data_IF_519085829864
#
_entry.id   IF_519085829864
#
_cell.length_a   1.000
_cell.length_b   1.000
_cell.length_c   1.000
_cell.angle_alpha   90.00
_cell.angle_beta   90.00
_cell.angle_gamma   90.00
#
_symmetry.space_group_name_H-M   'P 1'
#
loop_
_entity.id
_entity.type
_entity.pdbx_description
1 polymer ?
#
# COMPACT_ATOMS: atom_id res chain seq x y z
N UNK A 1 -5.43 14.08 34.56
CA UNK A 1 -4.74 14.97 33.28
C UNK A 1 -4.73 14.15 32.36
N UNK A 2 -5.78 14.87 31.17
CA UNK A 2 -5.41 13.96 29.54
C UNK A 2 -4.08 14.51 29.20
N UNK A 3 -2.91 14.23 29.14
CA UNK A 3 -1.26 14.21 28.85
C UNK A 3 -1.30 13.60 27.88
N UNK A 4 -1.86 14.20 26.65
CA UNK A 4 -1.18 13.84 25.24
C UNK A 4 0.08 13.98 25.26
N UNK A 5 1.19 13.04 24.44
CA UNK A 5 2.23 13.37 24.21
C UNK A 5 2.40 14.90 23.25
N UNK A 6 3.78 15.43 23.82
CA UNK A 6 4.06 16.68 23.03
C UNK A 6 5.49 16.76 22.39
N UNK A 7 5.72 17.18 21.28
CA UNK A 7 6.75 17.31 20.56
C UNK A 7 8.03 18.19 21.80
N UNK A 8 9.06 18.01 21.78
CA UNK A 8 10.32 18.54 22.54
C UNK A 8 10.43 20.15 22.47
N UNK A 9 10.11 20.65 20.79
CA UNK A 9 10.01 21.89 20.53
C UNK A 9 9.05 22.30 20.65
N UNK A 10 7.91 22.02 20.53
CA UNK A 10 6.52 22.94 21.11
C UNK A 10 6.66 22.77 23.08
N UNK A 11 7.43 21.85 23.58
CA UNK A 11 7.35 21.93 25.00
C UNK A 11 8.14 23.41 25.34
N UNK A 12 9.55 23.18 24.53
CA UNK A 12 10.32 24.58 24.93
C UNK A 12 9.41 25.99 24.56
N UNK A 13 9.25 25.88 23.99
CA UNK A 13 8.49 26.87 23.26
C UNK A 13 7.32 27.37 24.46
N UNK A 14 6.76 26.86 24.39
CA UNK A 14 5.65 26.47 26.08
C UNK A 14 6.24 26.93 27.17
N UNK A 15 7.50 26.62 27.89
CA UNK A 15 8.19 26.87 28.76
C UNK A 15 8.80 28.52 28.75
N UNK A 16 8.14 29.41 29.72
CA UNK A 16 8.14 30.65 29.95
C UNK A 16 9.15 30.76 30.94
N UNK A 17 9.81 30.09 31.91
CA UNK A 17 11.06 30.15 32.68
C UNK A 17 12.15 30.92 31.98
N UNK A 18 13.04 31.03 32.98
CA UNK A 18 14.44 30.67 32.13
C UNK A 18 15.70 30.31 32.14
N UNK A 19 15.16 29.43 32.53
CA UNK A 19 15.86 27.21 32.24
C UNK A 19 15.35 27.09 31.51
N UNK A 20 14.49 27.37 30.64
CA UNK A 20 14.06 26.77 29.43
C UNK A 20 15.53 25.65 28.46
N UNK A 21 16.17 26.37 28.62
CA UNK A 21 17.23 25.49 27.40
C UNK A 21 17.22 24.35 28.28
N UNK A 22 17.77 24.57 29.95
CA UNK A 22 18.53 23.29 30.60
C UNK A 22 17.28 22.38 30.70
N UNK A 23 15.87 23.42 30.86
CA UNK A 23 15.41 22.00 31.56
C UNK A 23 14.71 21.25 29.87
N UNK A 24 14.68 21.64 28.51
CA UNK A 24 14.74 21.42 27.51
C UNK A 24 15.13 20.03 27.31
N UNK A 25 17.08 20.47 27.66
CA UNK A 25 18.07 19.71 27.25
C UNK A 25 18.00 18.39 28.24
N UNK A 26 17.70 18.73 29.84
CA UNK A 26 17.32 17.86 30.52
C UNK A 26 15.90 16.55 30.06
N UNK A 27 14.89 17.08 29.38
CA UNK A 27 14.00 16.89 29.00
C UNK A 27 14.43 15.68 27.90
N UNK A 28 15.35 16.03 26.92
CA UNK A 28 15.65 15.62 25.86
C UNK A 28 16.41 14.10 25.71
N UNK A 29 17.18 14.28 27.03
CA UNK A 29 18.14 12.87 27.95
C UNK A 29 17.15 12.29 28.04
N UNK A 30 16.06 12.68 28.99
CA UNK A 30 15.54 11.88 29.73
C UNK A 30 14.76 10.89 28.66
N UNK A 31 14.14 11.66 27.60
CA UNK A 31 13.66 10.72 27.10
C UNK A 31 14.13 9.93 26.18
N UNK A 32 15.50 10.40 25.41
CA UNK A 32 16.43 9.40 24.88
C UNK A 32 17.07 7.98 25.73
N UNK A 33 17.29 8.28 26.84
CA UNK A 33 17.89 7.02 28.27
C UNK A 33 16.45 6.39 28.73
N UNK A 34 15.44 7.18 28.34
CA UNK A 34 13.95 6.31 29.00
C UNK A 34 14.10 4.54 28.92
N UNK A 35 13.54 3.76 29.78
CA UNK A 35 13.43 2.43 29.34
C UNK A 35 12.86 1.85 28.43
N UNK A 36 11.41 2.48 28.17
CA UNK A 36 11.00 2.74 26.91
C UNK A 36 11.27 3.11 25.36
N UNK A 37 12.12 3.82 25.34
CA UNK A 37 12.50 4.65 24.15
C UNK A 37 13.56 3.43 23.29
N UNK A 38 13.11 3.20 22.33
CA UNK A 38 14.25 2.71 20.93
C UNK A 38 14.92 3.81 20.38
N UNK A 39 15.96 3.64 20.14
CA UNK A 39 17.57 3.95 20.39
C UNK A 39 17.68 3.42 19.22
N UNK A 40 18.31 3.89 17.90
CA UNK A 40 18.24 3.80 16.64
C UNK A 40 19.97 3.17 16.13
N UNK A 41 20.94 4.48 17.26
CA UNK A 41 21.91 3.95 17.13
C UNK A 41 22.87 5.19 15.91
N UNK A 42 21.91 5.76 15.16
CA UNK A 42 21.95 6.59 13.95
C UNK A 42 22.30 7.84 14.52
N UNK A 43 23.81 8.27 14.20
CA UNK A 43 23.36 9.95 14.30
C UNK A 43 23.63 10.75 13.63
N UNK A 44 22.47 11.76 13.65
CA UNK A 44 22.60 12.58 12.16
C UNK A 44 22.99 14.41 13.00
N UNK A 45 23.08 14.93 12.18
CA UNK A 45 22.75 16.50 13.21
C UNK A 45 21.98 17.00 13.33
N UNK A 46 21.01 16.34 13.69
CA UNK A 46 19.43 16.50 14.32
C UNK A 46 19.97 15.54 15.95
N UNK A 47 20.69 15.03 15.81
CA UNK A 47 21.16 14.32 17.32
C UNK A 47 20.88 12.61 17.24
N UNK A 48 21.41 11.51 17.82
CA UNK A 48 20.77 10.15 17.80
C UNK A 48 19.30 10.22 17.42
N UNK A 49 18.87 9.36 16.53
CA UNK A 49 17.39 8.75 16.03
C UNK A 49 17.17 7.80 17.11
N UNK A 50 15.86 8.06 17.69
CA UNK A 50 15.13 7.30 18.51
C UNK A 50 13.72 7.34 18.73
N UNK A 51 13.05 6.46 19.03
CA UNK A 51 11.40 6.76 19.13
C UNK A 51 11.30 6.27 20.42
N UNK A 52 10.90 6.98 21.44
CA UNK A 52 10.18 6.64 22.99
C UNK A 52 8.63 6.13 22.43
N UNK A 53 8.21 5.59 23.41
CA UNK A 53 6.71 4.45 23.30
C UNK A 53 6.23 4.89 24.27
N UNK A 54 5.89 6.29 24.12
CA UNK A 54 4.26 6.53 25.52
C UNK A 54 2.59 5.53 24.97
N UNK A 55 1.92 6.20 25.94
CA UNK A 55 0.96 4.99 26.08
C UNK A 55 0.13 5.14 24.71
N UNK A 56 -0.22 6.01 23.84
CA UNK A 56 -0.55 5.89 22.58
C UNK A 56 -0.14 5.51 21.50
N UNK A 57 1.28 5.92 21.53
CA UNK A 57 1.61 4.36 20.68
C UNK A 57 1.75 3.29 20.77
N UNK A 58 2.23 2.96 21.76
CA UNK A 58 1.57 1.15 22.41
C UNK A 58 0.45 0.53 21.99
N UNK A 59 -0.82 1.88 22.08
CA UNK A 59 -2.25 1.30 21.63
C UNK A 59 -2.15 1.26 20.48
N UNK A 60 -1.66 2.63 19.55
CA UNK A 60 -1.60 2.65 18.24
C UNK A 60 -1.33 0.96 18.01
N UNK A 61 0.39 0.63 18.26
CA UNK A 61 0.93 -0.80 17.46
C UNK A 61 -0.62 -1.73 17.69
N UNK A 62 -0.91 -1.83 18.83
CA UNK A 62 -1.77 -3.08 18.85
C UNK A 62 -2.95 -3.54 18.36
N UNK A 63 -3.93 -1.83 18.50
CA UNK A 63 -4.81 -1.54 17.25
C UNK A 63 -4.48 -2.08 15.95
N UNK A 64 -3.44 -1.45 15.33
CA UNK A 64 -2.76 -2.13 14.34
C UNK A 64 -2.72 -3.60 13.84
N UNK A 65 -2.37 -4.05 14.62
CA UNK A 65 -2.21 -5.61 14.80
C UNK A 65 -3.04 -6.15 14.83
N UNK A 66 -4.10 -6.23 16.05
CA UNK A 66 -5.40 -6.52 15.69
C UNK A 66 -6.34 -6.45 14.83
N UNK A 67 -6.23 -4.86 13.94
CA UNK A 67 -6.88 -5.16 12.70
C UNK A 67 -6.66 -5.84 11.83
N UNK A 68 -5.11 -6.07 11.59
CA UNK A 68 -4.56 -6.59 10.86
C UNK A 68 -4.78 -7.98 10.60
N UNK A 69 -4.78 -8.92 12.43
CA UNK A 69 -5.72 -9.99 12.41
C UNK A 69 -6.64 -10.48 11.67
N UNK A 70 -7.64 -9.11 11.83
CA UNK A 70 -9.25 -8.65 11.29
C UNK A 70 -8.94 -9.21 9.47
N UNK A 71 -8.62 -8.18 9.14
CA UNK A 71 -8.31 -8.05 8.13
C UNK A 71 -7.74 -9.52 6.98
N UNK A 72 -6.71 -9.80 7.66
CA UNK A 72 -5.96 -11.37 7.23
C UNK A 72 -7.40 -12.18 7.12
N UNK A 73 -8.31 -12.57 8.24
CA UNK A 73 -9.19 -13.26 8.40
C UNK A 73 -10.34 -13.46 7.35
N UNK A 74 -10.46 -11.74 6.89
CA UNK A 74 -11.51 -11.06 5.98
C UNK A 74 -11.03 -11.05 4.71
N UNK A 75 -9.55 -11.17 4.33
CA UNK A 75 -9.12 -11.27 2.80
C UNK A 75 -9.00 -13.13 2.80
N UNK A 76 -9.01 -13.60 3.76
CA UNK A 76 -8.79 -15.18 3.38
C UNK A 76 -10.17 -15.92 2.78
N UNK A 77 -11.55 -15.20 3.18
CA UNK A 77 -12.75 -15.61 2.95
C UNK A 77 -12.70 -15.21 1.39
N UNK A 78 -12.32 -14.44 0.65
CA UNK A 78 -12.66 -13.80 -0.72
C UNK A 78 -11.39 -14.53 -1.95
N UNK A 79 -12.50 -15.15 -2.87
CA UNK A 79 -11.67 -16.63 -3.61
C UNK A 79 -10.37 -15.91 -4.39
N UNK A 80 -10.03 -16.80 -4.56
CA UNK A 80 -8.17 -16.02 -4.99
C UNK A 80 -8.13 -15.60 -5.82
N UNK A 81 -8.94 -15.58 -7.42
CA UNK A 81 -8.94 -15.03 -8.56
C UNK A 81 -9.42 -13.58 -8.56
N UNK A 82 -10.11 -13.37 -7.52
CA UNK A 82 -10.75 -11.94 -6.92
C UNK A 82 -9.23 -11.21 -5.95
N UNK A 83 -9.28 -12.24 -5.35
CA UNK A 83 -7.82 -11.30 -4.02
C UNK A 83 -6.39 -10.78 -5.25
N UNK A 84 -6.65 -11.55 -6.33
CA UNK A 84 -5.59 -11.39 -7.33
C UNK A 84 -5.95 -9.79 -8.19
N UNK A 85 -7.09 -10.06 -8.46
CA UNK A 85 -7.91 -8.85 -9.33
C UNK A 85 -7.67 -7.36 -8.62
N UNK A 86 -8.32 -7.56 -7.38
CA UNK A 86 -7.59 -6.46 -6.16
C UNK A 86 -6.59 -6.29 -6.23
N UNK A 87 -5.78 -7.23 -6.04
CA UNK A 87 -4.17 -6.56 -5.75
C UNK A 87 -3.76 -5.92 -7.29
N UNK A 88 -3.58 -6.48 -8.16
CA UNK A 88 -3.48 -5.67 -9.38
C UNK A 88 -4.23 -4.04 -9.56
N UNK A 89 -5.57 -3.90 -9.23
CA UNK A 89 -5.98 -2.81 -9.12
C UNK A 89 -5.49 -2.08 -8.44
N UNK A 90 -5.33 -2.20 -6.88
CA UNK A 90 -4.52 -1.88 -5.63
C UNK A 90 -3.18 -1.77 -6.07
N UNK A 91 -2.30 -2.07 -7.14
CA UNK A 91 -1.05 -1.49 -7.19
C UNK A 91 -1.23 -0.92 -8.38
N UNK A 92 -2.15 -0.29 -9.45
CA UNK A 92 -2.35 0.49 -10.35
C UNK A 92 -3.08 2.05 -9.39
N UNK A 93 -3.56 1.84 -8.58
CA UNK A 93 -3.91 2.85 -7.98
C UNK A 93 -3.21 3.39 -6.81
N UNK A 94 -2.11 2.86 -6.42
CA UNK A 94 -0.89 2.86 -5.38
C UNK A 94 0.52 3.20 -6.64
N UNK A 95 0.38 3.23 -7.45
CA UNK A 95 1.09 3.86 -8.76
C UNK A 95 0.75 5.36 -9.14
N UNK A 96 -0.82 5.43 -9.41
CA UNK A 96 -1.45 6.61 -9.48
C UNK A 96 -1.06 7.74 -8.43
N UNK A 97 -1.29 6.86 -7.15
CA UNK A 97 -1.27 8.20 -5.71
C UNK A 97 -0.02 8.67 -5.64
N UNK A 98 1.39 7.57 -5.94
CA UNK A 98 2.65 7.67 -5.51
C UNK A 98 2.94 8.67 -6.49
N UNK A 99 2.55 8.86 -8.01
CA UNK A 99 3.15 10.24 -8.77
C UNK A 99 2.47 10.57 -8.92
N UNK A 100 0.94 11.06 -8.26
CA UNK A 100 0.39 12.04 -7.98
C UNK A 100 0.97 13.19 -7.06
N UNK A 101 1.91 12.81 -6.32
CA UNK A 101 1.76 13.12 -4.92
C UNK A 101 3.55 13.72 -5.50
N UNK A 102 4.20 13.38 -6.27
CA UNK A 102 5.47 13.97 -7.08
C UNK A 102 5.18 14.41 -8.00
N UNK A 103 4.25 15.03 -8.19
CA UNK A 103 3.90 15.88 -9.87
C UNK A 103 3.78 15.03 -10.91
N UNK A 104 4.17 13.92 -10.67
CA UNK A 104 4.35 13.23 -11.97
C UNK A 104 3.18 12.60 -12.71
N UNK A 105 3.18 13.49 -13.93
CA UNK A 105 1.31 13.01 -14.87
C UNK A 105 1.20 11.69 -14.94
N UNK A 106 0.66 10.56 -14.34
CA UNK A 106 -0.04 9.84 -15.58
C UNK A 106 -1.65 10.05 -14.92
N UNK A 107 -2.08 8.67 -15.64
CA UNK A 107 -3.31 8.55 -16.40
C UNK A 107 -3.12 7.11 -15.10
N UNK A 108 -5.11 6.88 -14.50
CA UNK A 108 -5.64 5.34 -14.37
C UNK A 108 -5.48 4.11 -15.20
N UNK A 109 -5.46 4.94 -16.84
CA UNK A 109 -5.79 3.95 -17.82
C UNK A 109 -3.66 3.37 -18.15
N UNK A 110 -2.71 4.29 -18.11
CA UNK A 110 -1.33 3.89 -17.73
C UNK A 110 -0.77 3.48 -16.72
N UNK A 111 -1.62 3.40 -15.75
CA UNK A 111 -1.01 2.86 -14.39
C UNK A 111 -1.49 1.19 -14.45
N UNK A 112 -2.97 1.05 -15.40
CA UNK A 112 -3.83 -0.63 -15.46
C UNK A 112 -2.81 -0.82 -16.59
N UNK A 113 -2.65 -0.31 -17.70
CA UNK A 113 -1.30 -0.70 -18.54
C UNK A 113 0.10 -1.23 -18.65
N UNK A 114 0.52 -0.55 -17.26
CA UNK A 114 1.56 -0.92 -16.60
C UNK A 114 1.58 -1.78 -15.81
N UNK A 115 1.15 -2.29 -15.07
CA UNK A 115 0.32 -3.35 -14.39
C UNK A 115 -0.13 -4.70 -14.87
N UNK A 116 -0.88 -4.57 -16.11
CA UNK A 116 -1.23 -5.34 -17.38
C UNK A 116 -0.13 -6.05 -17.74
N UNK A 117 0.96 -5.40 -18.02
CA UNK A 117 2.06 -5.58 -18.36
C UNK A 117 3.27 -6.27 -18.08
N UNK A 118 3.32 -5.88 -16.62
CA UNK A 118 4.23 -6.76 -15.74
C UNK A 118 3.69 -7.71 -15.29
N UNK A 119 2.58 -8.07 -15.30
CA UNK A 119 1.76 -9.62 -15.13
C UNK A 119 1.78 -10.23 -15.99
N UNK A 120 1.90 -10.15 -17.09
CA UNK A 120 2.10 -10.41 -18.42
C UNK A 120 4.11 -10.89 -18.64
N UNK A 121 4.57 -10.33 -18.54
CA UNK A 121 6.16 -10.76 -18.44
C UNK A 121 6.35 -11.39 -17.66
N UNK A 122 5.49 -11.51 -16.25
CA UNK A 122 5.91 -12.44 -14.93
C UNK A 122 5.22 -13.95 -15.34
N UNK A 123 4.22 -14.52 -16.15
CA UNK A 123 3.36 -15.16 -16.77
C UNK A 123 3.92 -15.58 -17.95
N UNK A 124 4.40 -15.23 -19.19
CA UNK A 124 4.31 -15.57 -20.19
C UNK A 124 5.89 -14.86 -20.81
N UNK A 125 6.43 -14.33 -20.11
CA UNK A 125 7.71 -13.79 -20.45
C UNK A 125 8.08 -12.92 -21.21
N UNK A 126 7.04 -12.43 -21.42
CA UNK A 126 6.55 -11.20 -22.37
C UNK A 126 7.29 -10.06 -22.06
N UNK A 127 8.33 -9.81 -22.61
CA UNK A 127 8.46 -8.62 -21.87
C UNK A 127 8.15 -6.89 -22.65
N UNK A 128 6.76 -6.88 -23.33
CA UNK A 128 6.27 -6.02 -23.48
C UNK A 128 6.33 -4.84 -22.58
N UNK A 129 7.31 -3.75 -23.21
CA UNK A 129 7.24 -2.32 -22.01
C UNK A 129 5.89 -1.40 -21.81
N UNK A 130 5.50 -1.16 -20.91
CA UNK A 130 4.58 -0.22 -20.52
C UNK A 130 5.18 0.81 -19.66
N UNK A 131 4.97 2.19 -19.62
CA UNK A 131 5.37 3.13 -18.99
C UNK A 131 4.92 2.63 -17.26
N UNK A 132 6.05 2.87 -16.57
CA UNK A 132 5.65 2.61 -15.21
C UNK A 132 5.92 0.77 -15.03
N UNK A 133 6.12 -0.25 -15.90
CA UNK A 133 6.08 -1.02 -16.08
C UNK A 133 6.92 -1.90 -14.81
N UNK A 134 7.92 -1.23 -14.85
CA UNK A 134 9.17 -2.00 -14.37
C UNK A 134 9.04 -1.45 -12.72
N UNK A 135 8.12 -0.54 -12.19
CA UNK A 135 7.48 0.08 -10.78
C UNK A 135 6.91 -0.85 -10.34
N UNK A 136 5.50 -1.21 -11.46
CA UNK A 136 4.68 -2.16 -11.23
C UNK A 136 5.17 -3.12 -10.92
N UNK A 137 6.16 -4.26 -11.41
CA UNK A 137 6.72 -4.96 -11.15
C UNK A 137 7.44 -5.37 -10.14
N UNK A 138 7.95 -4.26 -9.35
CA UNK A 138 8.10 -4.02 -7.87
C UNK A 138 7.10 -4.32 -6.89
N UNK A 139 5.87 -3.98 -7.23
CA UNK A 139 4.91 -4.42 -6.34
C UNK A 139 4.41 -5.82 -6.44
N UNK A 140 4.66 -6.14 -7.69
CA UNK A 140 3.86 -7.79 -7.97
C UNK A 140 4.80 -8.11 -7.26
N UNK A 141 6.17 -8.11 -7.09
CA UNK A 141 6.92 -9.51 -6.00
C UNK A 141 6.41 -9.15 -4.92
N UNK A 142 6.17 -8.16 -4.41
CA UNK A 142 5.62 -7.84 -2.80
C UNK A 142 4.27 -9.23 -2.82
N UNK A 143 3.87 -9.82 -3.82
CA UNK A 143 3.08 -10.95 -3.62
C UNK A 143 3.67 -11.84 -3.33
N UNK A 144 4.86 -12.19 -3.52
CA UNK A 144 5.29 -13.20 -2.78
C UNK A 144 6.06 -13.56 -1.49
N UNK A 145 5.64 -14.79 -0.88
CA UNK A 145 6.24 -14.51 0.81
C UNK A 145 7.42 -14.39 0.90
N UNK A 146 8.91 -14.34 -0.28
CA UNK A 146 10.09 -14.13 0.43
C UNK A 146 10.76 -12.96 -0.11
N UNK A 147 9.74 -11.64 -0.64
CA UNK A 147 10.41 -10.63 -1.46
C UNK A 147 11.57 -10.37 -0.75
N UNK A 148 13.03 -10.54 -1.26
CA UNK A 148 13.94 -10.26 -0.61
C UNK A 148 14.20 -8.79 -0.06
N UNK A 149 14.61 -8.46 1.32
CA UNK A 149 15.04 -6.73 1.68
C UNK A 149 16.37 -6.57 1.10
N UNK A 150 16.40 -5.22 1.05
CA UNK A 150 18.01 -4.74 0.40
C UNK A 150 18.60 -5.38 1.26
N UNK A 151 20.02 -6.14 0.82
CA UNK A 151 20.82 -6.28 1.61
C UNK A 151 22.12 -5.49 1.83
N UNK A 152 22.39 -4.59 0.78
CA UNK A 152 22.99 -3.41 0.66
C UNK A 152 23.10 -2.51 -0.19
N UNK A 153 23.57 -1.24 -0.05
CA UNK A 153 23.49 0.09 -0.61
C UNK A 153 22.93 0.12 -2.58
N UNK A 154 23.61 -1.39 -3.13
CA UNK A 154 23.73 -1.53 -4.66
C UNK A 154 22.17 -1.85 -4.50
N UNK A 155 21.50 -2.48 -3.80
CA UNK A 155 20.11 -2.70 -3.82
C UNK A 155 18.92 -1.33 -3.99
N UNK A 156 19.07 -0.13 -2.66
CA UNK A 156 18.54 0.99 -2.95
C UNK A 156 18.16 1.20 -4.46
N UNK A 157 19.84 1.44 -5.60
CA UNK A 157 19.94 2.27 -6.70
C UNK A 157 18.91 0.66 -7.60
N UNK A 158 19.37 -0.25 -7.68
CA UNK A 158 18.35 -0.70 -8.58
C UNK A 158 17.25 -0.61 -8.14
N UNK A 159 16.59 -1.10 -6.74
CA UNK A 159 15.01 -0.19 -6.83
C UNK A 159 14.88 1.00 -7.04
N UNK A 160 15.81 2.26 -7.22
CA UNK A 160 15.63 3.35 -7.86
C UNK A 160 15.07 3.47 -8.95
N UNK A 161 16.39 2.97 -10.05
CA UNK A 161 16.11 2.58 -11.15
C UNK A 161 15.01 2.44 -12.28
N UNK A 162 14.58 0.97 -11.06
CA UNK A 162 12.93 1.18 -11.60
C UNK A 162 11.92 1.63 -11.49
N UNK A 163 12.13 2.27 -10.35
CA UNK A 163 10.86 3.18 -9.75
C UNK A 163 11.06 4.62 -10.48
N UNK A 164 12.38 5.01 -11.02
CA UNK A 164 12.37 6.22 -11.61
C UNK A 164 12.77 6.50 -12.84
N UNK A 165 13.69 5.60 -13.33
CA UNK A 165 14.49 5.91 -13.89
C UNK A 165 14.33 6.72 -15.72
N UNK A 166 13.38 5.93 -16.16
CA UNK A 166 12.33 6.11 -17.27
C UNK A 166 11.58 7.71 -17.04
N UNK A 167 11.23 7.87 -16.08
CA UNK A 167 10.54 9.46 -15.98
C UNK A 167 11.49 10.50 -15.40
N UNK A 168 12.87 10.83 -15.58
CA UNK A 168 13.35 11.56 -15.16
C UNK A 168 14.38 12.14 -16.33
N UNK A 169 14.75 13.83 -15.84
CA UNK A 169 15.05 13.98 -16.87
C UNK A 169 16.84 13.72 -16.61
N UNK A 170 17.67 13.80 -17.99
CA UNK A 170 19.27 12.91 -17.78
C UNK A 170 19.80 14.20 -16.66
N UNK A 171 19.30 15.20 -16.74
CA UNK A 171 20.30 15.84 -15.41
C UNK A 171 19.82 15.73 -14.39
N UNK A 172 18.88 14.89 -13.97
CA UNK A 172 18.26 14.20 -12.54
C UNK A 172 19.25 13.00 -11.92
N UNK A 173 19.60 12.33 -13.61
CA UNK A 173 20.05 11.00 -12.67
C UNK A 173 21.26 11.07 -11.93
N UNK A 174 21.39 10.37 -10.96
CA UNK A 174 23.07 10.39 -10.05
C UNK A 174 23.90 10.76 -11.01
N UNK A 175 24.92 11.62 -10.53
CA UNK A 175 25.94 11.61 -11.31
C UNK A 175 27.37 10.61 -9.86
N UNK A 176 27.26 10.14 -9.13
CA UNK A 176 27.98 9.27 -8.60
C UNK A 176 28.40 7.91 -8.93
N UNK A 177 28.95 6.98 -7.82
CA UNK A 177 29.02 5.63 -8.27
C UNK A 177 27.77 5.04 -8.22
N UNK A 178 27.07 5.55 -7.65
CA UNK A 178 25.73 5.02 -6.99
C UNK A 178 24.57 5.98 -6.85
N UNK A 179 25.29 6.60 -6.32
CA UNK A 179 24.34 8.04 -5.64
C UNK A 179 24.53 9.86 -5.91
N UNK A 180 23.64 10.50 -5.97
CA UNK A 180 24.11 11.59 -6.16
C UNK A 180 25.22 12.64 -5.77
N UNK A 181 26.59 13.09 -6.58
CA UNK A 181 27.39 13.79 -5.99
C UNK A 181 27.12 15.41 -5.16
N UNK A 182 26.16 15.97 -6.16
CA UNK A 182 25.48 17.24 -5.68
C UNK A 182 24.77 17.43 -4.42
N UNK A 183 24.81 19.10 -4.61
CA UNK A 183 23.98 19.02 -3.03
C UNK A 183 22.33 19.20 -3.69
N UNK A 184 21.21 18.61 -2.67
CA UNK A 184 19.90 18.96 -2.91
C UNK A 184 19.29 19.96 -1.39
N UNK A 185 18.34 20.76 -2.08
CA UNK A 185 17.87 21.07 -1.14
C UNK A 185 16.13 20.48 -0.82
N UNK A 186 15.96 19.61 0.03
CA UNK A 186 14.70 19.16 0.52
C UNK A 186 13.47 20.61 0.55
N UNK A 187 12.38 20.93 -0.72
CA UNK A 187 11.50 21.70 -0.26
C UNK A 187 10.15 20.98 0.09
N UNK A 188 9.49 21.62 1.08
CA UNK A 188 8.21 21.17 1.50
C UNK A 188 6.95 21.76 0.63
N UNK A 189 6.08 21.68 1.32
CA UNK A 189 4.71 22.20 0.32
C UNK A 189 4.72 23.58 0.30
N UNK A 190 4.85 24.33 -1.39
CA UNK A 190 4.60 25.68 -1.00
C UNK A 190 6.48 25.78 -1.93
N UNK A 191 7.14 25.30 -1.87
CA UNK A 191 8.59 25.50 -2.17
C UNK A 191 9.72 26.12 -0.88
N UNK A 192 8.61 25.81 0.21
CA UNK A 192 9.62 26.15 1.92
C UNK A 192 10.81 25.38 1.72
N UNK A 193 12.12 25.86 1.49
CA UNK A 193 13.56 25.00 1.92
C UNK A 193 13.13 24.33 3.23
N UNK A 194 12.70 22.80 3.88
CA UNK A 194 12.81 22.04 4.95
C UNK A 194 14.40 22.02 5.32
N UNK A 195 15.00 20.82 4.60
CA UNK A 195 16.20 20.93 5.32
C UNK A 195 17.18 20.75 3.43
N UNK A 196 18.67 20.65 4.00
CA UNK A 196 19.56 20.14 2.57
C UNK A 196 20.40 18.52 2.93
N UNK A 197 20.28 17.89 2.25
CA UNK A 197 20.07 16.68 1.81
C UNK A 197 21.61 16.68 2.51
N UNK A 198 22.11 14.78 2.51
CA UNK A 198 23.16 14.68 3.01
C UNK A 198 24.30 14.89 2.23
N UNK A 199 25.15 15.44 2.88
CA UNK A 199 26.34 15.44 1.50
C UNK A 199 27.63 15.14 1.19
N UNK A 200 27.67 14.74 -0.20
CA UNK A 200 28.54 13.62 -0.16
C UNK A 200 28.36 11.81 -0.01
N UNK A 201 28.79 11.42 -1.46
CA UNK A 201 28.15 10.29 -1.74
C UNK A 201 28.63 9.10 -0.88
N UNK A 202 29.54 9.60 -0.11
CA UNK A 202 30.21 8.93 1.34
C UNK A 202 29.42 8.02 2.57
N UNK A 203 28.69 9.58 2.91
CA UNK A 203 28.02 9.78 3.51
C UNK A 203 26.64 9.11 3.44
N UNK A 204 26.08 9.39 2.80
CA UNK A 204 24.64 8.93 1.78
C UNK A 204 25.09 7.46 1.78
N UNK A 205 26.09 6.79 1.40
CA UNK A 205 26.21 5.50 1.27
C UNK A 205 26.12 5.07 3.11
N UNK A 206 26.70 5.34 4.29
CA UNK A 206 27.35 5.03 5.46
C UNK A 206 25.37 5.23 5.75
N UNK A 207 24.72 6.39 6.26
CA UNK A 207 23.47 6.40 6.64
C UNK A 207 22.39 5.45 5.64
N UNK A 208 22.67 5.15 4.46
CA UNK A 208 22.20 4.22 4.17
C UNK A 208 22.24 2.67 4.62
N UNK A 209 23.44 2.01 4.56
CA UNK A 209 23.79 1.22 5.23
C UNK A 209 23.38 0.80 6.91
N UNK A 210 23.35 2.25 7.48
CA UNK A 210 22.40 2.25 8.76
C UNK A 210 21.11 2.22 8.71
N UNK A 211 20.31 3.04 7.48
CA UNK A 211 19.20 2.73 7.17
C UNK A 211 18.78 1.07 6.98
N UNK A 212 19.61 0.32 6.01
CA UNK A 212 19.06 -1.04 5.83
C UNK A 212 19.54 -2.14 7.19
N UNK A 213 20.12 -1.96 7.79
CA UNK A 213 20.66 -2.33 9.77
C UNK A 213 18.83 -2.08 10.49
N UNK A 214 18.52 -0.58 10.48
CA UNK A 214 17.43 -0.24 11.22
C UNK A 214 16.36 -0.77 10.91
N UNK A 215 16.05 -1.07 9.57
CA UNK A 215 15.05 -1.84 9.02
C UNK A 215 14.76 -2.76 9.37
N UNK A 216 15.62 -3.09 9.49
CA UNK A 216 15.75 -5.08 9.91
C UNK A 216 16.34 -5.31 10.72
N UNK A 217 16.07 -3.89 12.44
CA UNK A 217 16.27 -4.45 13.63
C UNK A 217 15.65 -5.42 14.26
N UNK A 218 16.17 -6.66 14.97
CA UNK A 218 15.14 -7.34 15.64
C UNK A 218 14.96 -6.71 17.46
N UNK A 219 15.66 -5.78 17.56
CA UNK A 219 15.65 -4.84 18.48
C UNK A 219 14.86 -3.64 18.76
N UNK A 220 14.41 -3.40 17.46
CA UNK A 220 13.19 -2.05 17.66
C UNK A 220 11.71 -3.39 17.00
N UNK A 221 10.44 -2.60 17.40
CA UNK A 221 9.59 -3.29 16.54
C UNK A 221 9.35 -2.76 15.76
N UNK A 222 8.79 -3.74 15.12
CA UNK A 222 9.01 -4.05 13.04
C UNK A 222 8.44 -2.82 12.51
N UNK A 223 7.49 -2.19 13.26
CA UNK A 223 6.72 -1.01 12.40
C UNK A 223 7.04 0.13 12.79
N UNK A 224 7.64 0.68 13.77
CA UNK A 224 8.65 1.28 14.17
C UNK A 224 9.95 1.60 13.44
N UNK A 225 10.74 0.43 13.32
CA UNK A 225 11.99 0.33 12.80
C UNK A 225 12.06 0.77 10.77
N UNK A 226 10.34 0.00 10.54
CA UNK A 226 9.76 0.23 9.23
C UNK A 226 9.94 1.88 8.99
N UNK A 227 9.13 2.57 9.49
CA UNK A 227 8.88 4.01 9.85
C UNK A 227 10.02 4.37 9.93
N UNK A 228 10.86 4.63 11.09
CA UNK A 228 12.26 4.95 11.24
C UNK A 228 13.29 5.26 9.97
N UNK A 229 13.29 4.30 9.38
CA UNK A 229 13.84 3.88 8.07
C UNK A 229 13.66 4.53 7.07
N UNK A 230 12.33 4.87 6.65
CA UNK A 230 11.45 5.53 5.64
C UNK A 230 11.91 7.31 6.30
N UNK A 231 11.77 7.31 7.47
CA UNK A 231 12.42 8.64 7.63
C UNK A 231 13.76 9.04 7.19
N UNK A 232 14.48 8.05 7.52
CA UNK A 232 16.02 8.18 7.66
C UNK A 232 16.44 8.41 5.78
N UNK A 233 15.51 7.50 5.00
CA UNK A 233 15.85 7.80 3.46
C UNK A 233 15.56 8.72 2.72
N UNK A 234 14.21 9.86 3.42
CA UNK A 234 14.20 10.59 3.15
C UNK A 234 14.86 11.58 3.44
N UNK A 235 15.16 11.39 4.87
CA UNK A 235 16.13 12.72 5.59
C UNK A 235 17.75 12.73 5.07
N UNK A 236 17.85 11.77 4.12
CA UNK A 236 18.84 11.88 3.49
C UNK A 236 19.09 11.86 1.96
N UNK A 237 18.47 11.90 1.37
CA UNK A 237 17.34 12.38 0.16
C UNK A 237 18.80 11.78 -0.95
N UNK A 238 19.14 10.07 -1.09
CA UNK A 238 20.09 9.82 -1.86
C UNK A 238 19.92 10.58 -3.46
N UNK A 239 18.77 10.78 -3.90
CA UNK A 239 18.90 11.00 -5.75
C UNK A 239 18.48 12.36 -5.52
N UNK A 240 18.42 12.93 -6.81
CA UNK A 240 18.08 14.35 -7.43
C UNK A 240 16.80 14.19 -7.50
N UNK A 241 16.17 13.53 -8.15
CA UNK A 241 14.34 13.19 -8.19
C UNK A 241 13.86 12.18 -7.90
N UNK A 242 12.93 11.78 -7.79
CA UNK A 242 12.41 11.07 -7.44
C UNK A 242 12.52 9.77 -5.94
N UNK A 243 12.94 10.36 -4.91
CA UNK A 243 13.23 10.18 -3.32
C UNK A 243 11.64 9.64 -3.09
N UNK A 244 10.58 10.61 -3.09
CA UNK A 244 9.61 10.09 -2.52
C UNK A 244 8.75 9.08 -2.71
N UNK A 245 8.97 8.81 -3.79
CA UNK A 245 8.43 7.19 -4.67
C UNK A 245 9.17 6.44 -4.21
N UNK A 246 10.61 5.82 -4.50
CA UNK A 246 11.54 5.44 -3.39
C UNK A 246 11.32 4.68 -2.15
N UNK A 247 11.24 5.76 -1.56
CA UNK A 247 11.02 5.91 0.00
C UNK A 247 9.74 5.19 0.47
N UNK A 248 8.40 6.09 -0.56
CA UNK A 248 7.27 4.86 -0.23
C UNK A 248 7.17 3.41 -0.65
N UNK A 249 7.89 3.29 -1.53
CA UNK A 249 7.87 1.68 -1.76
C UNK A 249 8.89 0.99 -0.78
N UNK A 250 10.04 1.30 -0.37
CA UNK A 250 10.59 0.85 0.55
C UNK A 250 10.19 0.84 1.68
N UNK A 251 9.17 2.04 2.26
CA UNK A 251 8.23 1.37 3.43
C UNK A 251 7.15 0.58 3.01
N UNK A 252 6.67 0.51 1.99
CA UNK A 252 5.76 -0.53 1.44
C UNK A 252 6.32 -2.13 1.69
N UNK A 253 7.74 -1.78 0.73
CA UNK A 253 8.79 -3.78 1.51
C UNK A 253 8.89 -4.10 2.39
N UNK A 254 9.22 -2.83 3.65
CA UNK A 254 9.31 -3.28 4.91
C UNK A 254 8.41 -4.02 5.47
N UNK A 255 6.96 -3.13 5.30
CA UNK A 255 5.61 -2.73 6.30
C UNK A 255 4.82 -4.76 5.69
N UNK A 256 5.34 -5.02 4.35
CA UNK A 256 4.81 -6.31 4.05
C UNK A 256 5.28 -7.02 4.19
N UNK A 257 6.44 -7.38 4.61
CA UNK A 257 6.99 -8.41 5.49
C UNK A 257 5.93 -9.18 7.26
N UNK A 258 5.15 -8.07 7.59
CA UNK A 258 4.38 -7.98 8.58
C UNK A 258 2.96 -7.34 9.00
N UNK A 259 2.53 -7.50 7.78
CA UNK A 259 1.01 -6.39 7.44
C UNK A 259 0.71 -7.30 6.05
N UNK A 260 -0.43 -7.54 5.87
CA UNK A 260 -1.01 -7.70 4.52
C UNK A 260 -0.99 -7.33 3.47
N UNK A 261 -0.70 -7.21 2.37
CA UNK A 261 -0.25 -6.89 0.81
C UNK A 261 -1.64 -5.97 0.79
N UNK A 262 -2.86 -6.29 0.72
CA UNK A 262 -4.24 -5.27 0.92
C UNK A 262 -3.68 -4.15 1.93
N UNK A 263 -3.31 -4.68 2.89
CA UNK A 263 -2.84 -3.17 3.94
C UNK A 263 -1.99 -2.35 3.79
N UNK A 264 -0.83 -2.40 2.87
CA UNK A 264 0.48 -2.17 2.47
C UNK A 264 -0.19 -1.34 1.64
N UNK A 265 -0.86 -1.97 0.43
CA UNK A 265 -1.37 -0.91 -1.03
C UNK A 265 -2.68 0.32 -0.73
N UNK A 266 -2.94 0.10 0.48
CA UNK A 266 -4.15 0.62 0.88
C UNK A 266 -3.16 2.32 1.93
N UNK A 267 -2.14 1.84 2.35
CA UNK A 267 -1.14 3.09 2.79
C UNK A 267 -1.04 4.66 2.01
N UNK A 268 -0.34 4.04 0.92
CA UNK A 268 -0.43 5.05 0.08
C UNK A 268 -1.48 6.35 -0.30
N UNK A 269 -2.67 6.10 -0.71
CA UNK A 269 -4.03 6.53 -0.95
C UNK A 269 -4.29 7.09 0.34
N UNK A 270 -4.06 6.49 1.40
CA UNK A 270 -4.32 6.95 2.73
C UNK A 270 -3.50 8.31 2.99
N UNK A 271 -2.36 8.36 2.96
CA UNK A 271 -1.23 9.14 2.76
C UNK A 271 -0.88 10.38 1.73
N UNK A 272 -1.41 9.89 0.58
CA UNK A 272 -1.92 10.95 -0.25
C UNK A 272 -3.22 12.18 -0.31
N UNK A 273 -4.46 10.97 0.25
CA UNK A 273 -5.53 11.78 1.15
C UNK A 273 -4.62 12.97 2.19
N UNK A 274 -3.98 12.26 2.80
CA UNK A 274 -3.48 13.22 4.45
C UNK A 274 -2.00 13.91 3.89
N UNK A 275 -1.86 14.52 2.41
CA UNK A 275 -0.29 14.66 2.21
C UNK A 275 0.24 16.17 3.53
N UNK A 276 -0.72 16.85 3.49
CA UNK A 276 -0.32 17.88 4.12
C UNK A 276 0.52 17.42 5.53
N UNK A 277 -0.69 16.63 6.27
CA UNK A 277 0.06 16.09 7.75
C UNK A 277 1.08 14.98 7.45
N UNK A 278 0.94 14.51 6.09
CA UNK A 278 2.96 13.66 5.68
C UNK A 278 3.77 14.64 5.87
N UNK A 279 3.44 15.36 4.99
CA UNK A 279 4.97 16.81 4.80
C UNK A 279 5.16 17.32 6.33
N UNK A 280 4.20 17.83 7.26
CA UNK A 280 4.42 18.32 8.31
C UNK A 280 4.62 16.95 9.28
N UNK A 281 4.50 15.80 9.14
CA UNK A 281 5.40 14.86 10.09
C UNK A 281 7.20 14.99 9.78
N UNK A 282 7.09 15.35 8.57
CA UNK A 282 8.57 15.38 8.32
C UNK A 282 9.48 17.00 8.97
N UNK A 283 8.43 17.98 8.85
CA UNK A 283 9.07 18.99 9.36
C UNK A 283 9.29 19.00 10.69
N UNK A 284 7.90 18.58 11.45
CA UNK A 284 8.41 18.54 12.90
C UNK A 284 9.67 17.63 12.98
N UNK A 285 9.47 16.07 12.79
CA UNK A 285 11.04 15.44 12.78
C UNK A 285 12.01 16.37 12.80
N UNK A 286 12.47 16.90 11.95
CA UNK A 286 13.15 17.52 11.42
C UNK A 286 13.53 19.19 12.31
N UNK A 287 12.81 18.79 13.13
CA UNK A 287 13.40 20.62 13.98
C UNK A 287 14.29 19.89 15.50
N UNK A 288 15.29 20.89 14.94
CA UNK A 288 16.35 20.43 15.99
C UNK A 288 16.21 20.17 17.60
N UNK A 289 15.17 21.57 17.91
CA UNK A 289 14.56 21.04 19.24
C UNK A 289 13.98 20.01 19.75
N UNK A 290 13.87 19.20 18.83
CA UNK A 290 12.85 17.75 19.02
C UNK A 290 14.86 16.68 18.78
N UNK A 291 15.52 17.00 18.65
CA UNK A 291 16.75 16.44 19.30
C UNK A 291 16.98 15.00 18.28
N UNK A 292 16.24 15.24 17.45
CA UNK A 292 16.59 13.09 16.76
C UNK A 292 15.28 12.41 17.13
N UNK A 293 14.41 13.10 18.26
CA UNK A 293 13.50 11.91 18.59
C UNK A 293 11.91 12.11 17.40
N UNK A 294 11.65 10.94 16.72
CA UNK A 294 10.81 10.63 16.02
C UNK A 294 9.18 10.27 16.38
N UNK A 295 9.09 10.13 17.98
CA UNK A 295 7.99 9.38 18.56
C UNK A 295 6.81 10.26 17.61
N UNK A 296 6.37 11.74 17.39
CA UNK A 296 5.34 11.84 16.87
C UNK A 296 5.01 11.74 15.37
N UNK A 297 6.72 11.11 14.39
CA UNK A 297 6.23 10.75 13.11
C UNK A 297 5.84 9.79 13.01
N UNK A 298 6.83 8.44 14.26
CA UNK A 298 6.12 7.05 14.25
C UNK A 298 4.43 7.43 14.48
N UNK A 299 4.47 7.80 15.31
CA UNK A 299 2.78 7.74 15.99
C UNK A 299 2.10 8.20 14.58
N UNK A 300 2.48 9.71 13.32
CA UNK A 300 1.58 10.07 12.48
C UNK A 300 1.13 9.08 11.40
N UNK A 301 2.62 7.96 11.20
CA UNK A 301 2.70 6.85 9.73
C UNK A 301 1.66 6.26 10.73
N UNK A 302 1.70 5.30 11.80
CA UNK A 302 0.97 4.55 12.64
C UNK A 302 -0.09 4.81 12.43
N UNK A 303 -0.92 5.63 12.64
CA UNK A 303 -2.50 6.43 12.53
C UNK A 303 -2.82 6.43 11.23
N UNK A 304 -1.71 6.75 9.74
CA UNK A 304 -2.06 6.68 8.45
C UNK A 304 -2.11 4.87 8.90
N UNK A 305 -1.62 4.28 8.94
CA UNK A 305 -2.19 2.80 9.11
C UNK A 305 -3.32 2.37 9.14
N UNK A 306 -3.48 2.82 10.74
CA UNK A 306 -4.62 2.09 10.91
C UNK A 306 -5.85 2.76 10.69
N UNK A 307 -5.76 3.89 10.35
CA UNK A 307 -6.94 4.68 8.89
C UNK A 307 -6.97 3.80 8.10
N UNK A 308 -6.10 3.67 7.10
CA UNK A 308 -6.06 2.64 6.23
C UNK A 308 -7.03 1.07 6.28
N UNK A 309 -6.29 0.74 7.59
CA UNK A 309 -6.95 -0.50 7.86
C UNK A 309 -8.36 -0.75 8.31
N UNK A 310 -9.27 0.48 8.98
CA UNK A 310 -10.05 0.70 8.73
C UNK A 310 -10.99 0.67 7.86
N UNK A 311 -10.74 1.94 6.75
CA UNK A 311 -11.58 1.73 5.59
C UNK A 311 -11.50 -0.07 4.42
N UNK A 312 -10.33 -0.64 5.04
CA UNK A 312 -10.19 -1.47 4.40
C UNK A 312 -10.66 -2.62 5.07
N UNK A 313 -11.11 -2.45 6.22
CA UNK A 313 -11.85 -3.68 7.00
C UNK A 313 -13.31 -3.35 6.91
N UNK A 314 -13.75 -2.30 6.47
CA UNK A 314 -15.40 -1.76 5.64
C UNK A 314 -15.65 -2.15 4.61
N UNK A 315 -14.70 -1.62 3.85
CA UNK A 315 -14.78 -2.24 2.32
C UNK A 315 -14.46 -4.17 2.05
N UNK A 316 -13.82 -4.63 2.61
CA UNK A 316 -13.65 -6.57 3.23
C UNK A 316 -15.29 -6.91 3.56
N UNK A 317 -15.51 -6.25 4.68
CA UNK A 317 -16.38 -6.79 5.22
C UNK A 317 -17.58 -6.63 4.51
N UNK A 318 -18.05 -5.68 3.61
CA UNK A 318 -19.06 -5.23 2.36
C UNK A 318 -19.06 -6.00 1.48
N UNK A 319 -17.56 -6.79 0.69
CA UNK A 319 -17.80 -7.68 -0.22
C UNK A 319 -17.40 -8.85 0.54
N UNK A 320 -17.61 -9.57 1.86
CA UNK A 320 -17.75 -10.49 2.31
C UNK A 320 -19.07 -10.92 2.15
N UNK A 321 -20.16 -9.99 2.82
CA UNK A 321 -21.47 -9.80 3.04
C UNK A 321 -22.06 -10.36 1.24
N UNK A 322 -21.83 -9.56 0.53
CA UNK A 322 -21.99 -9.40 -0.59
C UNK A 322 -21.82 -11.21 -1.28
N UNK A 323 -20.88 -11.70 -1.04
CA UNK A 323 -20.45 -13.01 -1.39
C UNK A 323 -21.46 -14.07 -0.80
N UNK A 324 -21.95 -13.63 0.58
CA UNK A 324 -22.22 -14.18 0.93
C UNK A 324 -24.03 -14.53 0.60
N UNK A 325 -24.42 -13.17 0.42
CA UNK A 325 -25.58 -12.93 -0.20
C UNK A 325 -25.99 -13.66 -1.38
N UNK A 326 -24.47 -13.48 -2.34
CA UNK A 326 -24.34 -13.78 -3.73
C UNK A 326 -24.83 -15.40 -3.68
N UNK A 327 -24.36 -16.44 -2.74
CA UNK A 327 -24.51 -17.50 -2.70
C UNK A 327 -25.70 -18.42 -2.40
N UNK A 328 -26.45 -17.47 -1.28
CA UNK A 328 -27.41 -18.04 -0.94
C UNK A 328 -28.72 -17.55 -2.15
N UNK A 329 -28.64 -16.35 -2.67
CA UNK A 329 -29.06 -16.02 -3.84
C UNK A 329 -28.95 -17.23 -4.72
N UNK A 330 -27.66 -17.54 -5.18
CA UNK A 330 -27.49 -18.99 -6.03
C UNK A 330 -28.52 -20.31 -5.80
N UNK A 331 -28.27 -20.65 -4.25
CA UNK A 331 -28.83 -21.33 -3.86
C UNK A 331 -30.34 -21.19 -3.85
N UNK A 332 -31.15 -20.39 -4.07
CA UNK A 332 -32.39 -20.04 -4.22
C UNK A 332 -33.08 -20.19 -5.78
N UNK A 333 -31.92 -19.80 -6.82
CA UNK A 333 -32.08 -19.90 -8.27
C UNK A 333 -31.84 -21.08 -8.53
N UNK A 334 -30.82 -21.73 -7.98
CA UNK A 334 -31.07 -23.32 -8.37
C UNK A 334 -32.27 -24.25 -8.19
N UNK A 335 -33.03 -23.77 -6.63
CA UNK A 335 -34.43 -24.41 -6.67
C UNK A 335 -35.54 -23.93 -7.59
N UNK A 336 -35.52 -22.61 -8.02
CA UNK A 336 -36.66 -22.34 -8.67
C UNK A 336 -36.27 -22.49 -9.75
N UNK A 337 -34.77 -22.46 -10.50
CA UNK A 337 -34.88 -22.74 -12.35
C UNK A 337 -34.17 -24.24 -12.28
N UNK A 338 -34.53 -25.23 -11.33
CA UNK A 338 -33.96 -26.82 -11.40
C UNK A 338 -32.49 -26.74 -12.10
N UNK A 339 -31.88 -25.82 -11.60
CA UNK A 339 -30.38 -25.63 -12.31
C UNK A 339 -29.72 -27.09 -11.87
N UNK A 340 -28.71 -26.82 -13.01
CA UNK A 340 -27.75 -28.23 -12.52
C UNK A 340 -26.42 -27.61 -11.86
N UNK A 341 -25.51 -28.37 -11.15
CA UNK A 341 -24.77 -28.14 -10.59
C UNK A 341 -24.05 -27.22 -10.96
N UNK A 342 -23.52 -27.66 -12.44
CA UNK A 342 -22.12 -26.84 -12.83
C UNK A 342 -22.69 -25.74 -13.09
N UNK A 343 -24.16 -25.49 -13.65
CA UNK A 343 -24.73 -23.98 -13.88
C UNK A 343 -24.52 -22.93 -12.79
N UNK A 344 -24.98 -23.82 -11.63
CA UNK A 344 -24.89 -22.95 -10.21
C UNK A 344 -22.97 -22.39 -10.16
N UNK A 345 -22.44 -23.28 -10.23
CA UNK A 345 -20.87 -23.01 -10.22
C UNK A 345 -20.75 -21.72 -10.95
N UNK A 346 -20.83 -21.71 -12.22
CA UNK A 346 -20.90 -21.23 -13.03
C UNK A 346 -21.52 -19.37 -12.81
N UNK A 347 -22.70 -19.95 -12.57
CA UNK A 347 -23.98 -18.68 -11.72
C UNK A 347 -23.31 -17.74 -10.69
N UNK A 348 -22.42 -18.17 -9.68
CA UNK A 348 -21.74 -17.93 -8.42
C UNK A 348 -20.33 -17.45 -9.23
N UNK A 349 -19.66 -18.24 -10.01
CA UNK A 349 -18.50 -17.45 -10.66
C UNK A 349 -19.27 -16.18 -11.37
N UNK A 350 -20.08 -15.97 -11.92
CA UNK A 350 -20.37 -14.66 -13.13
C UNK A 350 -21.14 -13.60 -12.04
N UNK A 351 -21.33 -14.00 -11.06
CA UNK A 351 -21.72 -13.16 -9.63
C UNK A 351 -20.77 -12.49 -9.17
N UNK A 352 -19.87 -13.28 -9.01
CA UNK A 352 -18.35 -12.62 -8.45
C UNK A 352 -17.89 -12.08 -9.39
N UNK A 353 -16.87 -12.01 -10.39
CA UNK A 353 -16.92 -11.20 -11.60
C UNK A 353 -17.99 -9.84 -11.36
N UNK A 354 -18.96 -9.81 -11.09
CA UNK A 354 -20.31 -8.48 -11.26
C UNK A 354 -19.60 -7.28 -10.11
N UNK A 355 -19.36 -8.34 -8.85
CA UNK A 355 -19.43 -7.86 -7.83
C UNK A 355 -18.05 -7.22 -7.38
N UNK A 356 -16.80 -7.93 -7.91
CA UNK A 356 -15.47 -7.52 -8.08
C UNK A 356 -14.43 -7.18 -9.10
N UNK A 357 -14.60 -7.81 -10.30
CA UNK A 357 -14.31 -7.25 -11.00
C UNK A 357 -14.64 -5.81 -12.26
N UNK A 358 -13.58 -5.65 -13.05
CA UNK A 358 -14.00 -4.53 -13.18
C UNK A 358 -14.41 -4.38 -14.83
N UNK A 359 -14.62 -5.50 -15.57
CA UNK A 359 -15.18 -5.99 -16.78
C UNK A 359 -16.21 -6.75 -16.03
N UNK A 360 -16.73 -6.71 -15.25
CA UNK A 360 -17.93 -7.36 -14.81
C UNK A 360 -18.83 -8.57 -16.07
N UNK A 361 -17.69 -9.04 -16.31
CA UNK A 361 -18.18 -10.37 -17.58
C UNK A 361 -17.22 -11.59 -17.66
N UNK A 362 -17.25 -12.41 -17.66
CA UNK A 362 -16.73 -13.86 -17.66
C UNK A 362 -16.94 -14.52 -18.93
N UNK A 363 -15.94 -14.82 -19.61
CA UNK A 363 -15.35 -15.26 -20.64
C UNK A 363 -15.98 -16.56 -21.05
N UNK A 364 -15.99 -17.71 -21.91
CA UNK A 364 -16.34 -18.67 -22.00
C UNK A 364 -15.01 -19.63 -21.89
N UNK A 365 -13.80 -18.90 -21.99
CA UNK A 365 -12.52 -19.61 -21.45
C UNK A 365 -12.26 -19.85 -19.76
N UNK A 366 -13.25 -18.57 -19.46
CA UNK A 366 -12.83 -18.39 -17.28
C UNK A 366 -14.05 -19.09 -16.86
N UNK A 367 -15.00 -19.35 -17.76
CA UNK A 367 -16.13 -20.07 -17.36
C UNK A 367 -15.81 -21.47 -17.26
N UNK A 368 -14.95 -22.14 -18.42
CA UNK A 368 -14.08 -23.43 -18.52
C UNK A 368 -13.02 -23.58 -17.53
N UNK A 369 -12.17 -22.45 -17.56
CA UNK A 369 -11.24 -22.94 -16.48
C UNK A 369 -12.22 -22.67 -14.60
N UNK A 370 -12.35 -21.83 -14.15
CA UNK A 370 -13.78 -22.08 -13.07
C UNK A 370 -14.07 -23.75 -13.10
N UNK A 371 -15.08 -24.28 -13.89
CA UNK A 371 -15.51 -25.55 -13.79
C UNK A 371 -14.88 -26.82 -13.73
N UNK A 372 -13.39 -26.20 -14.57
CA UNK A 372 -12.63 -27.41 -14.42
C UNK A 372 -12.96 -28.27 -15.91
N UNK A 373 -13.49 -27.90 -16.75
CA UNK A 373 -14.49 -28.79 -17.81
C UNK A 373 -13.95 -27.75 -19.85
N UNK A 374 -14.04 -28.48 -20.42
CA UNK A 374 -13.31 -28.06 -21.75
C UNK A 374 -14.84 -26.86 -21.97
N UNK A 375 -14.18 -26.15 -23.12
CA UNK A 375 -15.12 -25.43 -23.67
C UNK A 375 -16.50 -25.85 -24.36
N UNK A 376 -15.86 -26.58 -24.68
CA UNK A 376 -17.15 -27.29 -25.32
C UNK A 376 -18.52 -27.79 -24.14
N UNK A 377 -17.64 -28.09 -23.39
CA UNK A 377 -19.10 -28.75 -22.04
C UNK A 377 -19.33 -27.31 -21.32
N UNK A 378 -18.36 -26.48 -20.85
CA UNK A 378 -18.78 -25.62 -20.70
C UNK A 378 -20.08 -24.15 -21.12
N UNK A 379 -19.85 -24.54 -22.41
CA UNK A 379 -21.05 -23.78 -23.01
C UNK A 379 -22.35 -24.13 -23.06
N UNK A 380 -22.82 -25.43 -22.31
CA UNK A 380 -23.79 -26.28 -22.35
C UNK A 380 -24.40 -25.74 -20.61
N UNK A 381 -23.54 -25.16 -19.78
CA UNK A 381 -24.03 -24.45 -18.34
C UNK A 381 -24.38 -23.14 -19.22
N UNK A 382 -23.18 -22.44 -19.77
CA UNK A 382 -23.74 -21.71 -20.22
C UNK A 382 -25.18 -21.01 -20.76
N UNK A 383 -25.36 -22.12 -21.85
CA UNK A 383 -26.78 -22.05 -22.22
C UNK A 383 -28.18 -21.92 -21.45
N UNK A 384 -27.96 -23.14 -20.54
CA UNK A 384 -28.89 -22.72 -19.24
C UNK A 384 -29.13 -21.68 -18.65
N UNK A 385 -28.28 -21.20 -18.35
CA UNK A 385 -28.17 -19.61 -17.42
C UNK A 385 -28.73 -18.87 -18.27
N UNK A 386 -28.43 -18.95 -19.51
CA UNK A 386 -29.19 -17.95 -20.58
C UNK A 386 -30.42 -18.23 -20.77
N UNK A 387 -30.57 -19.24 -20.81
CA UNK A 387 -32.12 -20.09 -20.80
C UNK A 387 -32.77 -19.51 -19.50
N UNK A 388 -32.90 -19.36 -18.62
CA UNK A 388 -33.06 -19.44 -17.39
C UNK A 388 -33.68 -17.80 -17.50
N UNK A 389 -32.38 -16.46 -18.19
CA UNK A 389 -33.10 -15.61 -18.11
C UNK A 389 -31.84 -14.73 -16.46
N UNK A 390 -30.76 -15.42 -16.43
CA UNK A 390 -30.12 -15.43 -14.93
C UNK A 390 -28.93 -14.55 -15.70
N UNK A 391 -28.20 -14.23 -16.67
CA UNK A 391 -27.42 -13.96 -17.96
C UNK A 391 -27.15 -13.41 -18.76
N UNK A 392 -27.12 -12.53 -19.45
CA UNK A 392 -26.85 -12.29 -20.42
C UNK A 392 -25.42 -11.82 -21.25
N UNK A 393 -25.95 -12.42 -22.78
CA UNK A 393 -24.14 -12.61 -23.63
C UNK A 393 -24.17 -10.81 -23.77
N UNK A 394 -23.04 -10.65 -23.79
CA UNK A 394 -21.94 -9.48 -23.99
C UNK A 394 -21.13 -9.25 -24.93
N UNK A 395 -20.10 -10.37 -25.16
CA UNK A 395 -19.50 -10.48 -26.35
C UNK A 395 -20.12 -11.84 -26.93
N UNK A 396 -19.72 -11.76 -28.75
CA UNK A 396 -19.48 -13.04 -29.69
C UNK A 396 -18.76 -13.49 -29.65
N UNK A 397 -17.33 -12.77 -29.60
CA UNK A 397 -15.51 -13.54 -30.33
C UNK A 397 -14.76 -12.62 -29.59
N UNK A 398 -14.48 -13.20 -28.13
CA UNK A 398 -14.85 -14.14 -27.67
C UNK A 398 -16.27 -14.16 -26.74
N UNK A 399 -17.06 -15.74 -26.65
CA UNK A 399 -18.13 -15.25 -26.07
C UNK A 399 -18.06 -14.79 -24.61
N UNK A 400 -18.85 -13.86 -24.11
CA UNK A 400 -18.68 -13.24 -23.22
C UNK A 400 -20.31 -13.11 -22.26
N UNK A 401 -20.37 -13.73 -20.80
CA UNK A 401 -21.67 -13.48 -20.36
C UNK A 401 -21.41 -12.55 -19.45
N UNK A 402 -22.26 -11.89 -18.34
CA UNK A 402 -22.91 -11.12 -17.52
C UNK A 402 -23.76 -11.44 -16.56
N UNK A 403 -24.03 -10.79 -15.34
CA UNK A 403 -25.29 -11.02 -14.56
C UNK A 403 -26.21 -10.23 -15.27
N UNK A 404 -27.05 -10.76 -15.82
CA UNK A 404 -28.70 -10.43 -16.30
C UNK A 404 -28.77 -8.63 -14.96
N UNK A 405 -29.38 -7.81 -15.81
CA UNK A 405 -29.96 -6.63 -15.21
C UNK A 405 -30.97 -6.64 -14.12
N UNK A 406 -32.06 -7.70 -14.02
CA UNK A 406 -32.72 -7.99 -12.81
C UNK A 406 -31.77 -8.48 -11.39
N UNK A 407 -30.94 -9.28 -12.23
CA UNK A 407 -30.35 -10.25 -11.07
C UNK A 407 -29.38 -8.74 -10.27
N UNK A 408 -28.61 -8.48 -11.12
CA UNK A 408 -27.59 -6.80 -10.41
C UNK A 408 -28.71 -6.04 -9.40
N UNK A 409 -29.60 -5.89 -9.68
CA UNK A 409 -30.89 -5.21 -8.83
C UNK A 409 -31.09 -5.56 -7.46
N UNK A 410 -31.11 -7.26 -7.46
CA UNK A 410 -31.58 -7.89 -6.54
C UNK A 410 -30.32 -7.66 -5.58
N UNK A 411 -28.93 -7.99 -6.37
CA UNK A 411 -27.27 -7.91 -5.49
C UNK A 411 -27.38 -6.33 -4.82
N UNK A 412 -28.04 -5.27 -5.82
CA UNK A 412 -27.59 -4.22 -5.40
C UNK A 412 -28.59 -4.08 -4.01
N UNK A 413 -29.59 -4.06 -3.85
CA UNK A 413 -31.11 -3.66 -2.86
C UNK A 413 -31.00 -4.63 -1.88
N UNK A 414 -30.42 -6.01 -2.15
CA UNK A 414 -31.02 -7.03 -1.07
C UNK A 414 -32.44 -7.83 -1.00
N UNK A 415 -33.23 -6.99 -1.72
CA UNK A 415 -34.37 -7.77 -2.14
C UNK A 415 -35.08 -7.69 -3.61
N UNK A 416 -35.51 -8.95 -3.41
CA UNK A 416 -36.42 -9.73 -4.54
C UNK A 416 -37.11 -8.80 -4.90
N UNK A 417 -37.36 -8.03 -5.94
CA UNK A 417 -38.41 -7.04 -6.25
C UNK A 417 -39.24 -7.81 -7.23
N UNK A 418 -39.15 -9.31 -6.82
CA UNK A 418 -39.79 -10.58 -7.57
C UNK A 418 -40.81 -11.40 -6.61
N UNK A 419 -40.82 -11.42 -5.29
CA UNK A 419 -40.88 -11.58 -3.83
C UNK A 419 -42.27 -11.54 -3.95
N UNK A 420 -43.34 -10.61 -4.70
CA UNK A 420 -44.31 -10.84 -4.81
C UNK A 420 -45.18 -10.78 -6.42
N UNK A 421 -44.77 -11.92 -6.68
CA UNK A 421 -46.23 -12.30 -7.74
C UNK A 421 -46.16 -14.16 -7.75
#
# INVERSE_FOLDING_TARGET
>A
MDMKYRSLARLFHADRSVDSFNNHAALARQRLEADSTFRTGVITPLGELFSATPRETTLLMENILLAERRISRLWNLIPGVMRWDYIRHSISEELFATNEMEGVRSTRKETQDAVDAADKARRDGDDSKARFSEFAKLYLNLTDKDSALPAGIADIRDIYDKVVLDEIDESDQPDGDLFRKGDVEIQGPHGLAIHNGVKGEGNIGALLTDMIHLATSDEIPRLQSAIMSHFLFEYVHPFYDGNGRTGRYLLALYLNHDLTMPTVLSLSRTIAENKNAYYKAFMEAEDKLNCGELTLFVNTILGFIQQAQDELIDELSIKVDQLDKGRILCTQLEKRHALSRNAVSVLYGVIQEELFDSSKSMSLDEVAQHIGLSKQSARKYVEELLAAGLVVQTGKRPLKIQVAKSLRNVLATGADENAEA
#
